data_IF_489671460840
#
_entry.id   IF_489671460840
#
_cell.length_a   1.000
_cell.length_b   1.000
_cell.length_c   1.000
_cell.angle_alpha   90.00
_cell.angle_beta   90.00
_cell.angle_gamma   90.00
#
_symmetry.space_group_name_H-M   'P 1'
#
loop_
_entity.id
_entity.type
_entity.pdbx_description
1 polymer ?
#
# COMPACT_ATOMS: atom_id res chain seq x y z
N UNK A 1 10.52 -12.05 -4.11
CA UNK A 1 10.42 -11.88 -5.59
C UNK A 1 10.53 -10.23 -5.69
N UNK A 2 10.08 -9.18 -4.58
CA UNK A 2 10.16 -7.95 -4.33
C UNK A 2 11.50 -7.74 -4.73
N UNK A 3 12.59 -8.32 -3.66
CA UNK A 3 13.88 -7.75 -2.67
C UNK A 3 14.73 -7.93 -4.04
N UNK A 4 14.60 -9.10 -4.88
CA UNK A 4 15.13 -9.28 -5.90
C UNK A 4 15.47 -8.16 -7.40
N UNK A 5 13.68 -8.31 -7.38
CA UNK A 5 13.77 -7.02 -8.69
C UNK A 5 13.42 -5.39 -8.27
N UNK A 6 13.30 -5.03 -6.79
CA UNK A 6 12.86 -3.57 -6.31
C UNK A 6 14.13 -3.45 -5.08
N UNK A 7 15.34 -4.29 -4.64
CA UNK A 7 15.70 -4.27 -3.53
C UNK A 7 14.77 -3.38 -1.99
N UNK A 8 13.31 -4.41 -2.07
CA UNK A 8 12.25 -4.43 -1.15
C UNK A 8 12.01 -5.70 -0.03
N UNK A 9 12.46 -5.73 0.55
CA UNK A 9 11.50 -7.19 1.45
C UNK A 9 10.40 -6.79 2.15
N UNK A 10 9.48 -6.88 1.78
CA UNK A 10 7.71 -6.60 1.97
C UNK A 10 7.52 -7.97 2.71
N UNK A 11 7.57 -8.02 4.18
CA UNK A 11 6.71 -8.67 4.61
C UNK A 11 4.99 -8.25 4.92
N UNK A 12 4.18 -9.60 4.81
CA UNK A 12 3.30 -9.28 5.29
C UNK A 12 3.12 -10.16 6.69
N UNK A 13 2.62 -9.05 7.29
CA UNK A 13 2.40 -8.80 8.72
C UNK A 13 0.67 -8.89 9.42
N UNK A 14 -0.20 -9.88 8.56
CA UNK A 14 -1.65 -10.21 8.57
C UNK A 14 -1.11 -11.01 10.15
N UNK A 15 -0.06 -12.32 10.60
CA UNK A 15 0.16 -13.20 11.33
C UNK A 15 1.05 -12.33 12.43
N UNK A 16 1.93 -11.09 12.03
CA UNK A 16 2.49 -10.43 13.27
C UNK A 16 1.35 -9.83 14.63
N UNK A 17 1.58 -10.15 15.60
CA UNK A 17 1.04 -8.83 16.66
C UNK A 17 0.79 -7.83 16.43
N UNK A 18 -0.41 -7.18 16.48
CA UNK A 18 -0.45 -5.56 15.95
C UNK A 18 0.42 -5.05 16.52
N UNK A 19 1.07 -5.17 17.84
CA UNK A 19 2.17 -3.89 19.02
C UNK A 19 3.26 -4.23 18.22
N UNK A 20 3.31 -5.41 16.94
CA UNK A 20 4.78 -5.52 16.06
C UNK A 20 4.88 -5.03 14.97
N UNK A 21 3.76 -4.94 14.33
CA UNK A 21 3.60 -4.36 12.82
C UNK A 21 4.18 -3.45 12.67
N UNK A 22 5.09 -3.50 11.81
CA UNK A 22 5.83 -1.86 10.92
C UNK A 22 4.53 -1.55 9.75
N UNK A 23 4.25 -2.10 9.35
CA UNK A 23 3.37 -1.97 8.23
C UNK A 23 1.88 -1.35 8.08
N UNK A 24 1.40 -2.57 8.86
CA UNK A 24 -0.32 -2.96 9.02
C UNK A 24 -0.48 -4.24 8.84
N UNK A 25 -2.05 -4.71 8.97
CA UNK A 25 -1.99 -5.73 8.44
C UNK A 25 -2.47 -6.25 7.24
N UNK A 26 -2.60 -5.63 6.21
CA UNK A 26 -2.60 -5.62 5.02
C UNK A 26 -2.04 -5.08 4.00
N UNK A 27 -0.55 -4.38 4.55
CA UNK A 27 0.11 -3.18 4.10
C UNK A 27 0.56 -3.60 2.49
N UNK A 28 0.18 -3.17 1.22
CA UNK A 28 0.32 -3.78 0.25
C UNK A 28 1.60 -2.77 -0.41
N UNK A 29 3.01 -3.43 -0.66
CA UNK A 29 3.85 -2.44 -1.63
C UNK A 29 3.38 -1.77 -2.98
N UNK A 30 3.66 -0.34 -2.88
CA UNK A 30 3.35 0.27 -3.92
C UNK A 30 4.36 0.45 -4.71
N UNK A 31 4.01 0.26 -6.31
CA UNK A 31 5.36 0.17 -7.27
C UNK A 31 4.89 1.78 -7.93
N UNK A 32 5.94 2.94 -8.05
CA UNK A 32 5.78 3.83 -8.73
C UNK A 32 7.29 3.35 -9.88
N UNK A 33 6.52 3.37 -11.14
CA UNK A 33 7.57 3.36 -12.08
C UNK A 33 8.49 2.24 -11.77
N UNK A 34 9.66 2.08 -11.49
CA UNK A 34 10.67 0.96 -11.01
C UNK A 34 10.94 0.38 -9.79
N UNK A 35 10.22 1.51 -8.81
CA UNK A 35 10.59 1.31 -7.21
C UNK A 35 9.56 1.41 -6.58
N UNK A 36 9.37 0.25 -5.34
CA UNK A 36 8.36 0.05 -4.51
C UNK A 36 8.62 1.45 -3.74
N UNK A 37 7.57 2.85 -4.09
CA UNK A 37 7.51 4.17 -3.35
C UNK A 37 7.49 3.88 -1.74
N UNK A 38 5.68 3.28 -1.75
CA UNK A 38 5.17 3.16 -0.36
C UNK A 38 4.36 1.66 -0.06
N UNK A 39 4.54 1.42 1.13
CA UNK A 39 3.56 0.46 1.78
C UNK A 39 2.12 0.99 2.28
N UNK A 40 0.98 0.67 1.97
CA UNK A 40 -0.18 0.99 2.21
C UNK A 40 -1.42 0.09 2.82
N UNK A 41 -1.34 0.19 3.99
CA UNK A 41 -2.17 -0.66 4.67
C UNK A 41 -3.86 -0.15 4.11
N UNK A 42 -4.21 -1.16 3.99
CA UNK A 42 -6.11 -0.44 3.33
C UNK A 42 -7.19 -1.69 3.88
N UNK A 43 -8.31 -1.25 4.10
CA UNK A 43 -9.19 -1.47 4.67
C UNK A 43 -9.92 -1.17 3.29
N UNK A 44 -10.74 -2.45 3.21
CA UNK A 44 -12.58 -2.48 2.33
C UNK A 44 -13.42 -2.42 2.94
N UNK A 45 -14.20 -1.19 3.59
CA UNK A 45 -15.37 -1.05 4.16
C UNK A 45 -16.50 -1.14 3.19
N UNK A 46 -17.09 -2.71 3.12
CA UNK A 46 -18.24 -3.41 1.87
C UNK A 46 -19.49 -2.45 2.78
N UNK A 47 -19.87 -1.67 4.16
CA UNK A 47 -20.64 -1.34 4.37
C UNK A 47 -21.34 0.16 3.49
N UNK A 48 -20.01 0.44 3.38
CA UNK A 48 -20.00 2.38 3.36
C UNK A 48 -19.15 2.12 1.78
N UNK A 49 -18.82 0.85 1.26
CA UNK A 49 -17.95 0.64 -0.13
C UNK A 49 -17.54 1.94 -0.49
N UNK A 50 -16.43 1.42 0.64
CA UNK A 50 -15.66 2.91 0.33
C UNK A 50 -13.60 1.94 0.74
N UNK A 51 -12.86 2.28 0.52
CA UNK A 51 -11.66 1.71 0.33
C UNK A 51 -11.21 2.68 1.93
N UNK A 52 -10.19 2.15 2.61
CA UNK A 52 -9.66 3.34 3.74
C UNK A 52 -8.21 3.17 4.38
N UNK A 53 -7.61 3.59 4.08
CA UNK A 53 -6.38 3.90 4.19
C UNK A 53 -5.81 3.97 5.97
N UNK A 54 -5.28 3.10 6.28
CA UNK A 54 -5.35 3.00 7.63
C UNK A 54 -3.25 3.12 8.44
N UNK A 55 -2.68 3.14 7.11
CA UNK A 55 -1.54 3.18 7.00
C UNK A 55 -0.41 3.74 5.79
N UNK A 56 -0.16 5.25 5.67
CA UNK A 56 0.52 5.19 4.53
C UNK A 56 1.82 5.37 5.35
N UNK A 57 2.98 4.24 4.61
CA UNK A 57 4.74 4.41 5.24
C UNK A 57 5.03 4.42 3.58
N UNK A 58 6.01 6.14 4.06
CA UNK A 58 6.64 6.07 2.60
C UNK A 58 8.21 5.04 2.91
N UNK A 59 8.78 4.45 1.32
CA UNK A 59 9.89 3.88 1.63
C UNK A 59 11.20 4.65 1.94
N UNK A 60 12.12 4.08 1.53
CA UNK A 60 13.71 4.65 1.38
C UNK A 60 13.70 5.49 0.46
N UNK A 61 14.09 6.56 0.16
CA UNK A 61 14.27 7.50 -1.06
C UNK A 61 12.72 8.01 -1.81
N UNK A 62 12.14 7.57 -1.23
CA UNK A 62 10.65 7.99 -1.32
C UNK A 62 10.09 9.48 -0.43
N UNK A 63 9.03 10.62 -0.80
CA UNK A 63 8.27 10.33 -1.96
C UNK A 63 9.16 11.20 -2.93
N UNK A 64 9.43 10.68 -4.43
CA UNK A 64 10.09 11.86 -5.90
C UNK A 64 8.72 12.96 -5.86
N UNK A 65 9.11 13.95 -6.32
CA UNK A 65 8.03 14.65 -7.06
C UNK A 65 7.11 13.92 -8.00
N UNK A 66 5.92 13.96 -7.27
CA UNK A 66 4.57 13.47 -8.35
C UNK A 66 4.32 12.04 -7.97
N UNK A 67 5.12 11.85 -7.24
CA UNK A 67 4.89 10.13 -6.36
C UNK A 67 2.97 9.94 -5.66
N UNK A 68 2.60 10.93 -4.71
CA UNK A 68 2.18 10.96 -3.85
C UNK A 68 0.22 11.53 -5.00
N UNK A 69 0.57 11.71 -5.73
CA UNK A 69 -0.67 12.10 -6.60
C UNK A 69 -0.88 10.72 -7.84
N UNK A 70 0.29 10.43 -8.06
CA UNK A 70 0.12 8.84 -8.95
C UNK A 70 -0.24 7.86 -8.20
N UNK A 71 0.33 7.65 -7.00
CA UNK A 71 -0.49 7.06 -5.98
C UNK A 71 -1.67 7.00 -5.68
N UNK A 72 -1.91 8.28 -4.97
CA UNK A 72 -4.06 8.46 -5.43
C UNK A 72 -4.53 8.04 -6.10
N UNK A 73 -3.89 8.94 -7.69
CA UNK A 73 -5.23 8.12 -8.21
C UNK A 73 -4.92 6.50 -8.69
N UNK A 74 -3.94 5.78 -8.42
CA UNK A 74 -3.98 4.52 -8.16
C UNK A 74 -5.17 4.37 -7.23
N UNK A 75 -4.75 4.35 -6.18
CA UNK A 75 -5.40 4.34 -4.74
C UNK A 75 -7.44 4.31 -5.51
N UNK A 76 -7.63 5.43 -5.99
CA UNK A 76 -9.15 5.43 -6.49
C UNK A 76 -9.48 4.56 -7.82
N UNK A 77 -8.77 4.48 -8.39
CA UNK A 77 -9.32 3.03 -9.39
C UNK A 77 -9.10 1.81 -8.75
N UNK A 78 -8.40 1.50 -7.84
CA UNK A 78 -8.36 0.48 -6.78
C UNK A 78 -9.47 0.23 -5.86
N UNK A 79 -10.05 1.38 -5.28
CA UNK A 79 -11.46 1.82 -4.74
C UNK A 79 -12.06 1.33 -5.63
N UNK A 80 -12.61 1.82 -6.85
CA UNK A 80 -13.73 1.59 -7.99
C UNK A 80 -13.23 -0.31 -8.15
N UNK A 81 -11.91 -0.86 -8.47
CA UNK A 81 -11.99 -2.41 -8.47
C UNK A 81 -12.52 -3.28 -7.26
N UNK A 82 -12.69 -2.72 -6.57
CA UNK A 82 -12.94 -3.40 -5.59
C UNK A 82 -14.30 -3.41 -5.32
N UNK A 83 -15.10 -2.81 -5.49
CA UNK A 83 -16.13 -2.41 -5.53
C UNK A 83 -17.08 -2.89 -7.20
N UNK A 84 -16.44 -3.08 -7.95
CA UNK A 84 -16.90 -3.13 -9.30
C UNK A 84 -18.16 -4.62 -9.09
N UNK A 85 -19.10 -4.38 -9.21
CA UNK A 85 -20.06 -5.12 -8.81
C UNK A 85 -21.60 -5.14 -9.62
#
# INVERSE_FOLDING_TARGET
RLGLLFGYDHVFEAYVPEARRRFGYFALPVLVGDRIAAAIDTKADRSKRRLEIRQWTWTEGAPAAGDKAAIEAALHRFEAFQFAS
#
